data_IF_024277880231
#
_entry.id   IF_024277880231
#
_cell.length_a   1.000
_cell.length_b   1.000
_cell.length_c   1.000
_cell.angle_alpha   90.00
_cell.angle_beta   90.00
_cell.angle_gamma   90.00
#
_symmetry.space_group_name_H-M   'P 1'
#
loop_
_entity.id
_entity.type
_entity.pdbx_description
1 polymer ?
#
# COMPACT_ATOMS: atom_id res chain seq x y z
N UNK A 1 -6.32 -8.47 1.85
CA UNK A 1 -6.13 -9.46 2.49
C UNK A 1 -4.95 -9.56 3.19
N UNK A 2 -4.54 -9.85 4.77
CA UNK A 2 -3.05 -9.98 5.27
C UNK A 2 -3.01 -11.23 5.93
N UNK A 3 -1.88 -11.55 5.43
CA UNK A 3 -0.95 -12.47 6.57
C UNK A 3 -0.84 -12.07 8.36
N UNK A 4 -0.79 -13.40 8.47
CA UNK A 4 0.24 -13.09 10.43
C UNK A 4 1.26 -12.46 10.30
N UNK A 5 1.96 -12.57 9.38
CA UNK A 5 3.17 -11.87 9.11
C UNK A 5 3.44 -11.46 7.69
N UNK A 6 3.47 -9.43 8.31
CA UNK A 6 3.76 -8.36 7.37
C UNK A 6 5.38 -8.15 7.11
N UNK A 7 5.89 -8.29 6.14
CA UNK A 7 7.59 -7.70 5.75
C UNK A 7 7.40 -7.23 5.16
N UNK A 8 8.65 -5.91 5.26
CA UNK A 8 8.57 -4.65 4.15
C UNK A 8 10.00 -3.98 4.56
N UNK A 9 10.67 -3.75 4.06
CA UNK A 9 11.57 -2.30 4.10
C UNK A 9 10.90 -0.95 4.22
N UNK A 10 10.91 -0.19 4.94
CA UNK A 10 10.57 1.25 5.07
C UNK A 10 11.49 1.90 4.84
N UNK A 11 11.46 2.90 4.17
CA UNK A 11 11.96 3.96 3.72
C UNK A 11 11.57 5.24 3.83
N UNK A 12 12.36 6.51 3.74
CA UNK A 12 11.90 7.90 3.45
C UNK A 12 10.57 8.05 2.08
N UNK A 13 9.55 8.08 2.24
CA UNK A 13 8.24 8.45 1.53
C UNK A 13 7.96 6.84 0.61
N UNK A 14 8.31 5.85 1.04
CA UNK A 14 8.23 4.42 0.43
C UNK A 14 8.57 3.17 1.29
N UNK A 15 7.67 2.30 0.94
CA UNK A 15 8.28 0.44 1.74
C UNK A 15 8.23 -0.04 0.03
N UNK A 16 9.32 -0.92 0.54
CA UNK A 16 9.67 -1.79 -0.41
C UNK A 16 9.72 -3.39 -0.24
N UNK A 17 10.18 -4.10 -1.13
CA UNK A 17 9.75 -6.06 -0.99
C UNK A 17 8.71 -5.80 0.06
N UNK A 18 7.59 -5.46 -0.02
CA UNK A 18 6.36 -5.66 0.99
C UNK A 18 5.97 -7.32 0.75
N UNK A 19 5.51 -8.46 1.32
CA UNK A 19 5.35 -9.36 1.80
C UNK A 19 3.69 -9.81 2.28
N UNK A 20 3.09 -10.42 2.73
CA UNK A 20 2.18 -10.77 3.54
C UNK A 20 0.97 -9.75 3.16
N UNK A 21 0.90 -8.73 1.89
CA UNK A 21 0.06 -8.10 2.24
C UNK A 21 -0.62 -8.15 0.29
N UNK A 22 -2.01 -8.33 0.49
CA UNK A 22 -2.78 -8.92 -1.03
C UNK A 22 -3.74 -7.83 -0.89
N UNK A 23 -3.99 -7.10 -2.39
CA UNK A 23 -5.50 -6.54 -2.75
C UNK A 23 -5.94 -6.37 -3.00
N UNK A 24 -7.35 -6.94 -3.09
CA UNK A 24 -8.05 -7.49 -4.51
C UNK A 24 -8.62 -6.13 -5.56
N UNK A 25 -7.74 -6.67 -6.59
CA UNK A 25 -8.48 -6.29 -7.99
C UNK A 25 -9.48 -6.70 -8.80
N UNK A 26 -10.23 -5.58 -9.12
CA UNK A 26 -11.40 -6.56 -9.85
C UNK A 26 -12.17 -7.57 -9.24
N UNK A 27 -11.94 -8.61 -9.34
CA UNK A 27 -12.30 -10.32 -8.78
C UNK A 27 -11.06 -10.59 -8.70
N UNK A 28 -9.45 -10.63 -8.46
CA UNK A 28 -8.29 -10.81 -8.53
C UNK A 28 -8.06 -10.91 -7.26
N UNK A 29 -7.10 -11.53 -6.27
CA UNK A 29 -5.98 -10.77 -5.07
C UNK A 29 -5.08 -10.95 -5.66
N UNK A 30 -4.12 -9.74 -5.46
CA UNK A 30 -2.92 -9.45 -6.45
C UNK A 30 -2.10 -9.09 -5.11
N UNK A 31 -0.72 -9.33 -5.23
CA UNK A 31 0.22 -9.04 -3.93
C UNK A 31 0.71 -7.67 -4.35
N UNK A 32 1.25 -6.89 -3.15
CA UNK A 32 1.46 -5.36 -2.93
C UNK A 32 3.14 -5.66 -2.76
N UNK A 33 3.52 -5.41 -3.83
CA UNK A 33 5.15 -5.18 -3.53
C UNK A 33 5.59 -3.89 -3.02
N UNK A 34 4.80 -2.98 -3.52
CA UNK A 34 5.87 -1.26 -3.05
C UNK A 34 4.92 -0.40 -2.72
N UNK A 35 5.23 0.38 -1.88
CA UNK A 35 3.79 1.59 -1.74
C UNK A 35 4.52 2.91 -1.90
N UNK A 36 4.34 4.28 -2.31
CA UNK A 36 5.56 4.84 -2.47
C UNK A 36 4.65 5.96 -2.06
N UNK A 37 5.29 7.55 -1.95
CA UNK A 37 4.56 8.62 -2.01
C UNK A 37 5.49 9.54 -2.32
N UNK A 38 5.07 10.39 -4.10
CA UNK A 38 5.93 11.13 -4.73
C UNK A 38 5.99 12.63 -3.97
N UNK A 39 4.71 13.29 -3.60
CA UNK A 39 4.79 14.09 -2.92
C UNK A 39 3.51 14.13 -1.60
N UNK A 40 4.07 14.68 -0.42
CA UNK A 40 3.57 14.61 0.65
C UNK A 40 2.38 15.56 0.86
N UNK A 41 2.68 16.56 -0.21
CA UNK A 41 1.14 18.10 -0.39
C UNK A 41 0.12 17.83 -1.59
N UNK A 42 0.32 16.48 -2.36
CA UNK A 42 -0.09 15.83 -3.29
C UNK A 42 -1.85 14.93 -2.38
N UNK A 43 -0.87 14.37 -1.44
CA UNK A 43 -1.96 13.90 -0.54
C UNK A 43 -2.65 12.26 -1.24
N UNK A 44 -1.76 11.74 -1.85
CA UNK A 44 -1.91 10.71 -2.80
C UNK A 44 -0.71 9.46 -2.04
N UNK A 45 -1.25 7.70 -2.27
CA UNK A 45 0.15 7.22 -2.03
C UNK A 45 -0.63 6.47 -3.35
N UNK A 46 1.00 5.82 -3.79
CA UNK A 46 0.81 4.96 -5.00
C UNK A 46 1.26 3.11 -4.57
N UNK A 47 0.50 2.39 -5.28
CA UNK A 47 0.55 0.98 -5.04
C UNK A 47 1.06 0.15 -6.09
N UNK A 48 2.24 -0.47 -5.80
CA UNK A 48 2.36 -1.34 -6.85
C UNK A 48 1.52 -2.75 -6.48
N UNK A 49 0.75 -3.14 -7.33
CA UNK A 49 0.15 -4.41 -7.55
C UNK A 49 0.10 -5.72 -8.47
N UNK A 50 1.42 -5.99 -8.32
CA UNK A 50 1.36 -6.79 -9.09
C UNK A 50 1.96 -6.54 -10.75
N UNK A 51 0.86 -6.65 -11.43
CA UNK A 51 1.60 -5.69 -12.93
C UNK A 51 0.42 -4.29 -12.91
N UNK A 52 -0.39 -4.06 -11.75
CA UNK A 52 -0.64 -3.03 -11.84
C UNK A 52 -0.34 -2.14 -10.63
N UNK A 53 -0.85 -1.04 -11.20
CA UNK A 53 -0.24 0.35 -10.46
C UNK A 53 -1.54 1.13 -9.62
N UNK A 54 -2.03 1.30 -8.65
CA UNK A 54 -3.00 1.48 -7.92
C UNK A 54 -2.57 2.77 -7.29
N UNK A 55 -3.45 4.23 -7.45
CA UNK A 55 -3.39 5.19 -6.89
C UNK A 55 -4.32 5.57 -5.36
N UNK A 56 -4.67 5.77 -4.49
CA UNK A 56 -5.47 5.84 -3.59
C UNK A 56 -4.64 7.48 -2.33
N UNK A 57 -5.78 7.61 -2.30
CA UNK A 57 -5.85 9.13 -1.17
C UNK A 57 -4.97 8.23 -0.35
N UNK A 58 -4.25 9.44 0.93
CA UNK A 58 -3.87 9.41 2.15
C UNK A 58 -4.98 8.99 3.07
N UNK A 59 -5.89 9.50 3.05
CA UNK A 59 -7.33 9.24 3.93
C UNK A 59 -7.73 8.24 3.52
N UNK A 60 -7.66 7.38 2.68
CA UNK A 60 -8.12 5.98 2.50
C UNK A 60 -7.32 5.25 3.71
N UNK A 61 -5.79 5.35 3.73
CA UNK A 61 -5.11 4.96 5.43
C UNK A 61 -5.27 5.30 6.19
N UNK A 62 -6.17 6.74 6.54
CA UNK A 62 -6.16 6.70 8.18
C UNK A 62 -7.63 6.81 8.75
N UNK A 63 -7.06 5.44 9.23
CA UNK A 63 -8.03 4.86 10.12
C UNK A 63 -7.67 5.54 11.25
N UNK A 64 -9.57 6.43 11.57
CA UNK A 64 -9.81 7.33 13.00
C UNK A 64 -9.73 6.12 13.96
N UNK A 65 -9.14 5.86 14.70
CA UNK A 65 -9.16 5.33 15.92
C UNK A 65 -9.78 6.35 16.68
N UNK A 66 -10.84 6.78 17.34
CA UNK A 66 -10.73 7.60 18.44
C UNK A 66 -10.10 7.08 19.72
N UNK A 67 -9.27 7.98 20.38
CA UNK A 67 -8.36 7.43 21.24
C UNK A 67 -9.40 6.92 22.80
#
# INVERSE_FOLDING_TARGET
>A
WYGEEVNGRVMYGRIEDLTGVQSKVLLVWLPVRQLHVDDAKSGYVYLDVGPIYMKLSASAFQSQLPC
#
